data_IF_596069440399
#
_entry.id   IF_596069440399
#
_cell.length_a   1.000
_cell.length_b   1.000
_cell.length_c   1.000
_cell.angle_alpha   90.00
_cell.angle_beta   90.00
_cell.angle_gamma   90.00
#
_symmetry.space_group_name_H-M   'P 1'
#
loop_
_entity.id
_entity.type
_entity.pdbx_description
1 polymer ?
#
# COMPACT_ATOMS: atom_id res chain seq x y z
N UNK A 1 6.46 -42.56 45.03
CA UNK A 1 6.75 -41.27 44.06
C UNK A 1 7.21 -41.79 42.49
N UNK A 2 6.41 -41.31 41.79
CA UNK A 2 6.26 -41.56 40.30
C UNK A 2 7.70 -41.64 39.83
N UNK A 3 8.22 -42.02 38.86
CA UNK A 3 9.65 -41.82 38.40
C UNK A 3 9.68 -40.49 37.59
N UNK A 4 8.32 -39.80 37.23
CA UNK A 4 8.36 -38.65 36.75
C UNK A 4 8.72 -37.46 37.53
N UNK A 5 7.79 -37.47 38.97
CA UNK A 5 8.53 -36.65 39.69
C UNK A 5 9.97 -36.46 40.74
N UNK A 6 10.35 -37.37 40.54
CA UNK A 6 11.92 -37.58 40.65
C UNK A 6 12.69 -36.77 39.94
N UNK A 7 12.86 -36.19 38.57
CA UNK A 7 13.24 -35.44 37.03
C UNK A 7 12.66 -34.12 37.69
N UNK A 8 11.55 -33.58 38.19
CA UNK A 8 11.41 -31.83 38.59
C UNK A 8 11.92 -32.24 39.57
N UNK A 9 12.38 -32.67 41.24
CA UNK A 9 12.86 -32.10 42.17
C UNK A 9 14.17 -32.20 42.07
N UNK A 10 14.93 -32.96 41.12
CA UNK A 10 16.21 -32.57 41.18
C UNK A 10 16.72 -31.14 39.64
N UNK A 11 16.20 -31.50 39.18
CA UNK A 11 16.18 -30.08 38.42
C UNK A 11 16.40 -28.94 39.39
N UNK A 12 14.72 -28.94 40.81
CA UNK A 12 14.22 -27.72 41.42
C UNK A 12 15.68 -27.81 42.61
N UNK A 13 16.19 -28.59 42.94
CA UNK A 13 17.36 -28.94 43.88
C UNK A 13 18.83 -28.03 43.20
N UNK A 14 19.04 -28.81 41.89
CA UNK A 14 20.47 -28.12 41.18
C UNK A 14 20.30 -26.54 40.92
N UNK A 15 18.95 -25.97 40.70
CA UNK A 15 18.64 -24.65 40.41
C UNK A 15 18.72 -24.27 41.66
N UNK A 16 18.15 -24.60 42.89
CA UNK A 16 18.11 -23.95 44.29
C UNK A 16 19.84 -23.89 44.85
N UNK A 17 20.70 -24.98 44.26
CA UNK A 17 22.26 -24.42 44.91
C UNK A 17 22.53 -23.63 43.62
N UNK A 18 22.59 -23.43 42.69
CA UNK A 18 23.11 -22.60 41.65
C UNK A 18 22.73 -20.91 41.68
N UNK A 19 21.32 -20.94 42.18
CA UNK A 19 20.78 -19.70 42.25
C UNK A 19 20.74 -18.83 43.38
N UNK A 20 21.75 -19.94 44.48
CA UNK A 20 21.57 -19.07 46.24
C UNK A 20 22.79 -17.78 46.25
N UNK A 21 21.78 -17.22 46.59
CA UNK A 21 22.88 -15.51 47.17
C UNK A 21 22.98 -14.71 45.90
N UNK A 22 23.96 -14.39 45.64
CA UNK A 22 24.27 -13.81 44.14
C UNK A 22 25.68 -14.90 43.31
N UNK A 23 24.61 -15.49 42.69
CA UNK A 23 25.57 -15.85 41.50
C UNK A 23 26.34 -15.66 40.83
N UNK A 24 27.42 -16.33 40.85
CA UNK A 24 29.04 -16.03 39.92
C UNK A 24 28.52 -16.32 38.76
N UNK A 25 29.24 -16.08 37.56
CA UNK A 25 29.61 -15.97 36.21
C UNK A 25 28.96 -17.73 35.88
N UNK A 26 30.11 -18.07 36.12
CA UNK A 26 29.74 -20.06 36.27
C UNK A 26 28.54 -20.35 36.33
N UNK A 27 28.05 -20.33 37.62
CA UNK A 27 26.52 -20.78 38.12
C UNK A 27 25.58 -20.03 36.95
N UNK A 28 25.31 -18.87 36.38
CA UNK A 28 25.09 -18.47 35.51
C UNK A 28 24.86 -19.46 34.25
N UNK A 29 25.80 -19.83 33.84
CA UNK A 29 26.32 -20.71 32.63
C UNK A 29 25.64 -22.19 33.00
N UNK A 30 26.24 -22.84 33.84
CA UNK A 30 25.61 -23.82 34.24
C UNK A 30 23.98 -24.00 34.30
N UNK A 31 23.43 -22.90 35.16
CA UNK A 31 21.84 -22.67 34.93
C UNK A 31 21.11 -22.62 33.45
N UNK A 32 22.36 -22.07 32.46
CA UNK A 32 21.67 -22.22 31.35
C UNK A 32 22.17 -23.75 30.83
N UNK A 33 23.10 -24.28 31.30
CA UNK A 33 22.84 -25.21 30.40
C UNK A 33 22.03 -26.27 31.09
N UNK A 34 21.64 -26.34 32.20
CA UNK A 34 20.52 -26.73 33.27
C UNK A 34 18.99 -26.99 32.18
N UNK A 35 18.51 -25.53 32.03
CA UNK A 35 17.64 -25.46 31.33
C UNK A 35 18.03 -26.09 29.99
N UNK A 36 19.01 -26.20 28.99
CA UNK A 36 18.96 -26.86 28.05
C UNK A 36 19.04 -28.53 27.86
N UNK A 37 19.90 -29.32 28.79
CA UNK A 37 19.73 -30.34 29.38
C UNK A 37 18.30 -31.26 29.60
N UNK A 38 17.74 -30.44 30.56
CA UNK A 38 17.07 -30.71 30.71
C UNK A 38 15.40 -30.73 29.95
N UNK A 39 15.31 -29.40 28.97
CA UNK A 39 14.01 -29.91 28.40
C UNK A 39 14.71 -30.72 27.13
N UNK A 40 16.20 -31.58 26.90
CA UNK A 40 15.78 -32.34 26.48
C UNK A 40 15.97 -33.89 26.85
N UNK A 41 15.99 -33.68 28.72
CA UNK A 41 15.44 -34.93 28.98
C UNK A 41 13.71 -35.02 29.03
N UNK A 42 12.90 -33.69 29.64
CA UNK A 42 11.56 -34.23 29.64
C UNK A 42 10.65 -34.51 28.14
N UNK A 43 9.97 -35.56 28.28
CA UNK A 43 8.85 -35.92 26.95
C UNK A 43 8.04 -35.70 26.91
N UNK A 44 7.24 -35.05 28.08
CA UNK A 44 6.24 -34.40 27.73
C UNK A 44 5.72 -33.02 27.72
N UNK A 45 4.94 -32.14 26.96
CA UNK A 45 4.79 -30.83 27.32
C UNK A 45 4.21 -30.46 29.15
N UNK A 46 4.01 -31.08 29.62
CA UNK A 46 3.46 -30.37 31.58
C UNK A 46 5.00 -30.56 31.83
N UNK A 47 5.84 -31.28 31.81
CA UNK A 47 6.80 -31.13 32.32
C UNK A 47 7.45 -29.92 31.48
N UNK A 48 8.01 -30.10 30.35
CA UNK A 48 8.52 -28.69 29.35
C UNK A 48 7.87 -27.05 30.12
N UNK A 49 6.45 -27.27 30.00
CA UNK A 49 6.05 -26.06 30.28
C UNK A 49 6.33 -25.50 31.99
N UNK A 50 6.30 -26.45 32.94
CA UNK A 50 7.48 -26.43 34.24
C UNK A 50 8.14 -25.72 33.98
N UNK A 51 8.84 -26.32 33.35
CA UNK A 51 10.58 -26.13 33.19
C UNK A 51 10.38 -24.32 32.63
N UNK A 52 9.45 -24.28 31.45
CA UNK A 52 9.56 -22.30 31.03
C UNK A 52 9.05 -22.20 32.01
N UNK A 53 7.88 -22.62 32.82
CA UNK A 53 7.60 -21.55 34.07
C UNK A 53 8.90 -20.72 34.91
N UNK A 54 9.36 -22.08 35.27
CA UNK A 54 10.14 -22.14 36.44
C UNK A 54 11.87 -21.10 35.91
N UNK A 55 12.28 -21.47 34.83
CA UNK A 55 12.95 -20.51 34.51
C UNK A 55 12.70 -19.22 33.92
N UNK A 56 11.67 -18.98 33.45
CA UNK A 56 10.68 -17.62 33.38
C UNK A 56 11.43 -16.86 34.60
N UNK A 57 11.09 -17.38 35.80
CA UNK A 57 11.84 -16.77 36.76
C UNK A 57 12.81 -16.03 37.39
N UNK A 58 14.10 -16.85 36.07
CA UNK A 58 15.23 -16.97 36.39
C UNK A 58 15.72 -16.51 35.10
N UNK A 59 14.85 -15.74 33.89
CA UNK A 59 15.89 -14.53 33.20
C UNK A 59 16.81 -13.85 33.51
N UNK A 60 16.58 -13.02 33.95
CA UNK A 60 17.45 -12.12 34.59
C UNK A 60 18.91 -12.67 34.44
N UNK A 61 18.93 -14.00 35.63
CA UNK A 61 20.27 -14.38 35.59
C UNK A 61 21.11 -14.91 34.35
N UNK A 62 19.76 -16.17 33.24
CA UNK A 62 20.34 -16.53 32.54
C UNK A 62 20.95 -15.33 31.10
N UNK A 63 20.06 -14.06 31.35
CA UNK A 63 20.85 -12.93 30.20
C UNK A 63 22.28 -12.52 30.42
N UNK A 64 22.86 -12.71 31.76
CA UNK A 64 24.36 -12.62 32.54
C UNK A 64 25.01 -13.75 31.71
N UNK A 65 24.50 -15.12 31.41
CA UNK A 65 25.01 -16.22 30.67
C UNK A 65 25.46 -16.00 29.46
N UNK A 66 26.50 -16.32 29.04
CA UNK A 66 27.24 -15.80 27.52
C UNK A 66 26.56 -16.98 26.20
N UNK A 67 26.38 -18.19 27.01
CA UNK A 67 25.62 -19.12 25.97
C UNK A 67 23.96 -18.85 25.91
N UNK A 68 23.52 -18.51 26.62
CA UNK A 68 22.36 -17.98 26.90
C UNK A 68 22.05 -16.66 25.41
N UNK A 69 22.71 -16.01 25.98
CA UNK A 69 22.52 -14.46 24.87
C UNK A 69 23.24 -15.18 23.60
N UNK A 70 23.94 -15.58 23.12
CA UNK A 70 24.49 -15.94 21.75
C UNK A 70 23.41 -16.89 21.24
N UNK A 71 22.48 -18.11 21.94
CA UNK A 71 21.13 -18.21 21.39
C UNK A 71 20.52 -17.91 20.93
N UNK A 72 20.04 -16.87 21.55
CA UNK A 72 18.53 -15.80 22.00
C UNK A 72 19.25 -14.97 20.54
N UNK A 73 20.32 -14.25 20.54
CA UNK A 73 20.78 -13.26 19.27
C UNK A 73 20.80 -14.38 18.18
N UNK A 74 21.13 -15.48 17.99
CA UNK A 74 21.01 -15.63 16.87
C UNK A 74 19.44 -16.50 16.58
N UNK A 75 18.85 -16.58 17.54
CA UNK A 75 17.38 -16.61 17.11
C UNK A 75 16.30 -15.56 16.59
N UNK A 76 16.88 -14.55 17.24
CA UNK A 76 16.62 -12.93 16.86
C UNK A 76 16.69 -12.47 15.14
N UNK A 77 18.15 -12.80 15.54
CA UNK A 77 18.77 -12.22 14.00
C UNK A 77 17.80 -13.22 12.58
N UNK A 78 17.41 -14.72 13.32
CA UNK A 78 16.96 -15.27 12.76
C UNK A 78 15.36 -15.03 11.99
N UNK A 79 14.79 -14.35 13.38
CA UNK A 79 13.32 -13.89 13.26
C UNK A 79 13.08 -12.62 12.72
N UNK A 80 14.39 -11.69 12.79
CA UNK A 80 14.02 -10.47 11.93
C UNK A 80 14.31 -10.97 10.40
N UNK A 81 14.90 -11.48 10.08
CA UNK A 81 15.67 -11.97 8.77
C UNK A 81 14.33 -12.44 7.80
N UNK A 82 13.63 -13.33 8.54
CA UNK A 82 12.31 -13.93 8.16
C UNK A 82 11.43 -12.97 8.43
N UNK A 83 11.04 -12.26 9.25
CA UNK A 83 10.09 -11.20 9.42
C UNK A 83 10.44 -10.15 8.31
N UNK A 84 11.54 -9.84 7.69
CA UNK A 84 12.13 -8.84 6.77
C UNK A 84 11.73 -9.55 5.20
N UNK A 85 12.09 -10.80 5.08
CA UNK A 85 11.96 -11.28 4.12
C UNK A 85 10.17 -11.62 3.50
N UNK A 86 9.78 -12.16 4.79
CA UNK A 86 7.61 -12.17 4.30
C UNK A 86 7.79 -10.78 4.20
N UNK A 87 7.64 -9.75 5.01
CA UNK A 87 7.18 -8.49 5.23
C UNK A 87 7.51 -7.55 3.32
N UNK A 88 8.38 -7.77 3.08
CA UNK A 88 9.15 -7.78 1.97
C UNK A 88 7.95 -8.17 0.65
N UNK A 89 8.14 -9.65 0.95
CA UNK A 89 7.21 -10.06 -0.16
C UNK A 89 5.71 -10.14 -0.16
N UNK A 90 5.39 -9.95 0.61
CA UNK A 90 3.94 -9.27 1.27
C UNK A 90 3.13 -7.93 0.53
N UNK A 91 4.74 -7.27 1.06
CA UNK A 91 4.08 -5.82 0.74
C UNK A 91 4.59 -5.25 -0.73
N UNK A 92 5.80 -6.02 -1.59
CA UNK A 92 5.51 -5.67 -3.08
C UNK A 92 4.24 -6.39 -3.69
N UNK A 93 4.14 -7.46 -2.91
CA UNK A 93 2.44 -8.12 -4.18
C UNK A 93 1.11 -7.57 -3.75
N UNK A 94 1.13 -6.59 -2.36
CA UNK A 94 -0.07 -6.65 -1.93
C UNK A 94 0.11 -4.97 -2.90
N UNK A 95 0.69 -4.36 -2.99
CA UNK A 95 1.39 -2.83 -3.07
C UNK A 95 1.05 -2.86 -4.89
N UNK A 96 1.53 -3.85 -5.65
CA UNK A 96 1.28 -4.22 -7.41
C UNK A 96 0.19 -4.11 -7.50
N UNK A 97 -0.49 -5.05 -6.98
CA UNK A 97 -1.84 -5.41 -7.18
C UNK A 97 -2.11 -4.76 -7.12
N UNK A 98 -2.54 -3.81 -5.90
CA UNK A 98 -3.21 -3.18 -5.88
C UNK A 98 -3.32 -1.44 -6.22
N UNK A 99 -1.95 -1.35 -6.86
CA UNK A 99 -1.57 -0.20 -7.45
C UNK A 99 -2.39 -0.38 -8.61
N UNK A 100 -1.94 -1.23 -9.27
CA UNK A 100 -2.46 -1.82 -11.14
C UNK A 100 -4.19 -1.92 -10.95
N UNK A 101 -4.83 -2.64 -9.95
CA UNK A 101 -6.23 -2.24 -10.30
C UNK A 101 -6.87 -0.74 -9.69
N UNK A 102 -5.67 0.00 -8.62
CA UNK A 102 -7.15 1.27 -8.94
C UNK A 102 -6.19 2.07 -9.87
N UNK A 103 -4.73 2.15 -10.38
CA UNK A 103 -4.71 2.96 -11.58
C UNK A 103 -5.37 2.23 -13.21
N UNK A 104 -5.75 1.35 -13.17
CA UNK A 104 -6.59 0.95 -14.26
C UNK A 104 -8.22 1.59 -14.08
N UNK A 105 -8.49 1.16 -13.28
CA UNK A 105 -9.79 1.73 -12.59
C UNK A 105 -10.12 3.34 -12.61
N UNK A 106 -9.08 3.79 -12.59
CA UNK A 106 -9.33 5.30 -12.72
C UNK A 106 -8.37 5.70 -14.03
N UNK A 107 -8.19 5.43 -14.61
CA UNK A 107 -7.63 5.34 -16.02
C UNK A 107 -8.77 5.16 -17.21
N UNK A 108 -9.47 3.94 -17.08
CA UNK A 108 -10.74 3.50 -17.48
C UNK A 108 -11.72 5.01 -17.04
N UNK A 109 -12.51 5.14 -15.98
CA UNK A 109 -13.17 5.57 -15.64
C UNK A 109 -12.87 7.78 -16.47
N UNK A 110 -11.65 7.85 -15.66
CA UNK A 110 -11.07 9.36 -16.08
C UNK A 110 -11.09 9.50 -18.25
N UNK A 111 -10.74 8.27 -19.00
CA UNK A 111 -10.65 8.38 -20.00
C UNK A 111 -11.94 8.26 -20.52
N UNK A 112 -13.20 7.46 -20.36
CA UNK A 112 -14.26 7.39 -20.74
C UNK A 112 -15.29 8.71 -19.94
N UNK A 113 -14.78 9.11 -19.17
CA UNK A 113 -15.76 10.57 -18.64
C UNK A 113 -15.29 11.65 -19.42
N UNK A 114 -13.84 11.67 -19.77
CA UNK A 114 -13.04 12.87 -21.08
C UNK A 114 -13.69 12.49 -22.41
N UNK A 115 -13.58 11.18 -22.86
CA UNK A 115 -14.05 11.11 -23.81
C UNK A 115 -15.48 11.30 -24.24
N UNK A 116 -16.44 10.57 -23.79
CA UNK A 116 -17.67 10.97 -23.38
C UNK A 116 -17.69 12.76 -23.55
N UNK A 117 -17.27 13.35 -22.97
CA UNK A 117 -17.99 15.29 -23.45
C UNK A 117 -17.28 15.72 -24.20
N UNK A 118 -15.80 15.20 -24.35
CA UNK A 118 -14.90 15.81 -26.00
C UNK A 118 -16.35 15.09 -27.25
N UNK A 119 -16.80 13.62 -26.86
CA UNK A 119 -17.43 13.75 -28.14
C UNK A 119 -18.79 14.63 -28.34
N UNK A 120 -19.15 14.19 -27.07
CA UNK A 120 -20.93 15.11 -26.87
C UNK A 120 -20.24 16.77 -27.43
N UNK A 121 -18.97 17.11 -26.87
CA UNK A 121 -19.01 18.83 -27.36
C UNK A 121 -18.82 18.79 -29.23
N UNK A 122 -18.17 17.57 -29.75
CA UNK A 122 -17.56 17.50 -31.07
C UNK A 122 -19.36 17.09 -31.60
N UNK A 123 -20.01 16.38 -31.32
CA UNK A 123 -21.11 16.05 -31.64
C UNK A 123 -21.59 17.64 -31.49
N UNK A 124 -22.15 18.68 -30.81
CA UNK A 124 -22.89 19.62 -30.44
C UNK A 124 -22.01 20.82 -31.33
N UNK A 125 -20.79 21.00 -32.01
CA UNK A 125 -20.53 21.54 -33.02
C UNK A 125 -20.39 21.12 -34.26
N UNK A 126 -21.59 20.30 -34.90
CA UNK A 126 -21.41 19.81 -36.17
C UNK A 126 -22.17 20.64 -36.84
N UNK A 127 -23.83 20.92 -36.74
CA UNK A 127 -24.54 21.65 -37.13
C UNK A 127 -23.92 23.68 -37.40
N UNK A 128 -23.08 23.73 -36.61
CA UNK A 128 -22.25 24.86 -37.12
C UNK A 128 -21.45 24.73 -38.00
N UNK A 129 -20.26 23.78 -38.03
CA UNK A 129 -19.74 23.25 -38.90
C UNK A 129 -20.16 23.02 -40.37
N UNK A 130 -21.93 22.43 -40.17
CA UNK A 130 -21.82 21.97 -41.53
C UNK A 130 -22.73 23.57 -42.36
N UNK A 131 -22.85 24.06 -41.46
CA UNK A 131 -23.83 25.38 -41.72
C UNK A 131 -22.38 26.72 -42.17
N UNK A 132 -21.53 26.62 -41.55
CA UNK A 132 -20.40 27.35 -41.99
C UNK A 132 -19.84 26.76 -43.44
N UNK A 133 -19.35 25.59 -43.51
CA UNK A 133 -18.96 25.08 -44.94
C UNK A 133 -19.80 24.85 -45.48
N UNK A 134 -21.32 25.42 -45.82
CA UNK A 134 -21.68 25.64 -47.06
C UNK A 134 -21.86 27.32 -47.72
N UNK A 135 -21.73 28.20 -46.13
CA UNK A 135 -22.63 29.82 -46.50
C UNK A 135 -20.96 30.31 -46.16
N UNK A 136 -20.04 30.09 -45.63
CA UNK A 136 -18.88 30.78 -45.50
C UNK A 136 -17.85 29.74 -45.19
N UNK A 137 -17.26 29.54 -46.33
CA UNK A 137 -15.93 27.97 -46.17
C UNK A 137 -14.83 28.53 -45.58
N UNK A 138 -14.67 29.78 -45.78
CA UNK A 138 -13.46 30.33 -45.42
C UNK A 138 -13.12 30.65 -44.00
N UNK A 139 -13.84 30.63 -42.99
CA UNK A 139 -14.16 30.38 -41.43
C UNK A 139 -13.92 29.44 -41.48
N UNK A 140 -14.03 28.14 -41.73
CA UNK A 140 -14.01 26.56 -41.23
C UNK A 140 -12.77 26.42 -40.34
N UNK A 141 -11.68 26.89 -40.66
CA UNK A 141 -10.58 27.14 -39.94
C UNK A 141 -10.36 27.50 -38.36
N UNK A 142 -11.56 28.66 -38.19
CA UNK A 142 -11.63 29.36 -36.78
C UNK A 142 -12.96 28.49 -36.58
N UNK A 143 -13.80 27.91 -36.77
CA UNK A 143 -14.88 26.72 -36.33
C UNK A 143 -13.95 25.59 -35.89
N UNK A 144 -12.61 25.54 -36.52
CA UNK A 144 -11.96 23.79 -35.73
C UNK A 144 -11.38 24.51 -34.35
N UNK A 145 -11.05 25.47 -33.94
CA UNK A 145 -10.53 25.98 -33.06
C UNK A 145 -11.54 26.19 -31.85
N UNK A 146 -12.89 26.31 -32.39
CA UNK A 146 -14.02 25.75 -31.46
C UNK A 146 -13.50 24.53 -30.66
N UNK A 147 -13.80 23.41 -31.53
CA UNK A 147 -13.13 22.55 -31.34
C UNK A 147 -12.54 21.81 -30.08
N UNK A 148 -11.09 22.70 -29.85
CA UNK A 148 -9.98 22.88 -29.24
C UNK A 148 -10.26 23.53 -28.17
N UNK A 149 -11.67 24.69 -27.73
CA UNK A 149 -11.44 24.96 -26.56
C UNK A 149 -13.24 24.60 -26.21
N UNK A 150 -13.18 24.89 -24.76
CA UNK A 150 -14.06 24.53 -24.19
C UNK A 150 -15.58 25.43 -24.44
N UNK A 151 -16.87 25.03 -24.27
CA UNK A 151 -17.80 25.77 -24.79
C UNK A 151 -18.72 25.27 -24.32
N UNK A 152 -20.00 26.21 -23.87
CA UNK A 152 -21.50 25.82 -23.35
C UNK A 152 -22.21 25.72 -24.72
N UNK A 153 -23.51 25.18 -24.59
CA UNK A 153 -24.29 25.08 -25.45
C UNK A 153 -25.19 26.39 -26.40
N UNK A 154 -25.66 27.03 -25.07
CA UNK A 154 -25.81 28.42 -24.89
C UNK A 154 -24.81 28.86 -26.25
N UNK A 155 -23.55 29.47 -25.84
CA UNK A 155 -22.57 30.08 -26.44
C UNK A 155 -22.78 29.95 -28.12
N UNK A 156 -22.58 28.55 -28.63
CA UNK A 156 -23.24 27.35 -29.38
C UNK A 156 -24.06 28.19 -30.50
N UNK A 157 -25.32 27.70 -29.86
CA UNK A 157 -26.76 27.96 -30.50
C UNK A 157 -26.51 29.49 -31.00
N UNK A 158 -25.71 30.38 -29.62
CA UNK A 158 -25.67 32.15 -29.96
C UNK A 158 -25.19 32.49 -31.12
N UNK A 159 -23.66 31.63 -31.42
CA UNK A 159 -23.44 31.83 -32.13
C UNK A 159 -23.55 31.79 -33.76
N UNK A 160 -24.57 30.00 -33.96
CA UNK A 160 -25.05 29.45 -34.96
C UNK A 160 -26.34 30.30 -35.44
N UNK A 161 -26.82 31.22 -34.56
CA UNK A 161 -28.55 31.64 -34.83
C UNK A 161 -27.66 32.99 -35.56
N UNK A 162 -26.19 33.82 -34.77
CA UNK A 162 -26.28 34.96 -35.49
C UNK A 162 -25.39 34.63 -37.08
N UNK A 163 -24.45 33.61 -36.57
CA UNK A 163 -24.26 33.50 -38.11
C UNK A 163 -25.19 32.91 -39.20
N UNK A 164 -26.54 32.30 -39.38
CA UNK A 164 -27.40 32.16 -39.86
C UNK A 164 -27.58 33.48 -40.45
N UNK A 165 -27.95 34.59 -39.52
CA UNK A 165 -28.29 36.02 -40.12
C UNK A 165 -27.44 36.89 -40.78
N UNK A 166 -26.05 36.48 -40.75
CA UNK A 166 -24.78 37.26 -41.47
C UNK A 166 -25.38 37.18 -42.69
N UNK A 167 -24.79 38.65 -43.26
CA UNK A 167 -25.00 38.86 -45.04
C UNK A 167 -23.48 38.47 -45.61
N UNK A 168 -22.56 38.77 -44.65
CA UNK A 168 -21.62 39.07 -45.34
C UNK A 168 -20.17 38.10 -44.42
N UNK A 169 -19.46 37.85 -44.75
CA UNK A 169 -18.23 36.41 -44.49
C UNK A 169 -17.71 37.83 -43.05
N UNK A 170 -17.34 38.87 -43.47
CA UNK A 170 -17.00 39.69 -42.15
C UNK A 170 -17.69 39.80 -41.02
N UNK A 171 -19.24 39.76 -41.08
CA UNK A 171 -20.18 39.53 -39.71
C UNK A 171 -20.11 38.45 -39.31
N UNK A 172 -20.25 37.23 -39.94
CA UNK A 172 -20.24 35.95 -39.30
C UNK A 172 -18.85 35.74 -38.19
N UNK A 173 -17.27 36.50 -39.25
CA UNK A 173 -16.65 36.45 -38.46
C UNK A 173 -16.32 36.84 -37.42
N UNK A 174 -17.25 37.97 -37.00
CA UNK A 174 -17.03 38.93 -35.87
C UNK A 174 -18.02 37.68 -34.97
N UNK A 175 -19.29 37.05 -35.62
CA UNK A 175 -19.39 36.34 -34.34
C UNK A 175 -19.01 35.32 -33.96
N UNK A 176 -18.34 34.72 -34.86
CA UNK A 176 -17.47 33.59 -34.50
C UNK A 176 -16.54 33.93 -33.65
N UNK A 177 -15.67 34.69 -34.09
CA UNK A 177 -14.53 35.67 -32.85
C UNK A 177 -15.14 35.91 -31.56
N UNK A 178 -16.21 36.57 -31.32
CA UNK A 178 -17.18 36.59 -29.97
C UNK A 178 -17.22 35.55 -29.38
N UNK A 179 -17.79 34.94 -29.89
CA UNK A 179 -18.25 33.42 -29.68
C UNK A 179 -17.13 32.75 -28.73
N UNK A 180 -15.91 32.55 -29.32
CA UNK A 180 -14.42 32.09 -28.91
C UNK A 180 -13.88 32.51 -27.52
N UNK A 181 -14.38 33.81 -27.49
CA UNK A 181 -13.58 34.63 -26.74
C UNK A 181 -14.51 34.75 -25.34
N UNK A 182 -16.36 34.87 -25.43
CA UNK A 182 -17.30 34.64 -24.51
C UNK A 182 -16.28 33.37 -23.55
N UNK A 183 -16.05 32.13 -23.65
CA UNK A 183 -15.61 31.14 -22.95
C UNK A 183 -14.05 31.32 -22.46
N UNK A 184 -13.99 32.53 -22.41
CA UNK A 184 -12.55 33.15 -21.38
C UNK A 184 -12.78 33.56 -19.75
#
# INVERSE_FOLDING_TARGET
>A
MTRDGAHLDVVDEAIHVLSKGDPDRQSRELLSLLYGISGLTFHDQTDKDWLDRRFAMLEDLLEDSWTFRRLRERAEEKGIAIGKQIGEQKGIAIGEQKGIAIGEQKGIAIGEQKGEQIGEQRGMLKPLRYFVKRRFPMLLPLVEEFSQKTFTEDVLNTALFQIAQAQTEAEARHHLLAALHSNS
#
